data_IF_080549887954
#
_entry.id   IF_080549887954
#
_cell.length_a   1.000
_cell.length_b   1.000
_cell.length_c   1.000
_cell.angle_alpha   90.00
_cell.angle_beta   90.00
_cell.angle_gamma   90.00
#
_symmetry.space_group_name_H-M   'P 1'
#
loop_
_entity.id
_entity.type
_entity.pdbx_description
1 polymer ?
#
# COMPACT_ATOMS: atom_id res chain seq x y z
N UNK A 1 -9.07 -68.87 19.07
CA UNK A 1 -10.44 -68.12 18.08
C UNK A 1 -10.38 -67.13 18.78
N UNK A 2 -10.11 -65.93 17.96
CA UNK A 2 -9.79 -65.83 16.71
C UNK A 2 -9.28 -63.91 16.99
N UNK A 3 -8.03 -63.98 15.87
CA UNK A 3 -7.95 -62.78 14.93
C UNK A 3 -8.51 -61.61 14.74
N UNK A 4 -8.56 -60.43 14.26
CA UNK A 4 -8.79 -60.12 13.41
C UNK A 4 -8.33 -58.32 13.23
N UNK A 5 -7.53 -57.63 12.52
CA UNK A 5 -6.71 -56.63 12.71
C UNK A 5 -7.59 -55.88 11.78
N UNK A 6 -7.67 -54.65 12.61
CA UNK A 6 -8.02 -53.51 11.77
C UNK A 6 -6.82 -52.55 11.21
N UNK A 7 -6.64 -53.64 10.24
CA UNK A 7 -5.34 -52.31 9.64
C UNK A 7 -5.95 -51.69 7.90
N UNK A 8 -6.91 -50.92 8.57
CA UNK A 8 -8.10 -50.28 7.24
C UNK A 8 -7.31 -48.62 7.66
N UNK A 9 -6.91 -48.10 8.55
CA UNK A 9 -7.00 -46.50 8.61
C UNK A 9 -5.76 -45.94 8.57
N UNK A 10 -4.61 -46.70 8.00
CA UNK A 10 -3.29 -45.90 7.75
C UNK A 10 -3.28 -45.23 6.53
N UNK A 11 -3.68 -46.37 5.04
CA UNK A 11 -3.80 -45.76 3.63
C UNK A 11 -4.44 -44.69 4.08
N UNK A 12 -5.37 -44.02 4.54
CA UNK A 12 -6.38 -42.86 4.19
C UNK A 12 -5.86 -41.79 4.51
N UNK A 13 -4.46 -41.83 5.89
CA UNK A 13 -3.95 -40.87 6.37
C UNK A 13 -2.17 -40.29 5.24
N UNK A 14 -1.81 -41.32 5.16
CA UNK A 14 -0.95 -41.23 3.74
C UNK A 14 -1.62 -40.91 2.54
N UNK A 15 -2.75 -41.04 1.83
CA UNK A 15 -3.14 -40.48 0.62
C UNK A 15 -3.48 -38.71 1.40
N UNK A 16 -3.80 -38.62 2.40
CA UNK A 16 -4.40 -36.97 2.58
C UNK A 16 -2.99 -36.24 3.18
N UNK A 17 -1.96 -37.25 3.10
CA UNK A 17 -0.56 -35.85 3.47
C UNK A 17 -0.04 -36.16 1.80
N UNK A 18 -0.02 -36.89 1.08
CA UNK A 18 0.42 -37.48 -0.48
C UNK A 18 -0.53 -35.52 -0.93
N UNK A 19 -1.52 -35.89 -1.19
CA UNK A 19 -2.47 -34.68 -1.34
C UNK A 19 -2.25 -33.34 -1.31
N UNK A 20 -1.88 -33.08 0.32
CA UNK A 20 -1.78 -31.65 0.93
C UNK A 20 -0.48 -31.75 0.37
N UNK A 21 0.83 -32.63 -0.01
CA UNK A 21 2.09 -31.98 -0.40
C UNK A 21 2.32 -32.12 -2.24
N UNK A 22 1.52 -32.30 -2.82
CA UNK A 22 0.82 -32.43 -4.38
C UNK A 22 0.38 -31.01 -4.54
N UNK A 23 -0.85 -30.75 -3.63
CA UNK A 23 -1.69 -29.35 -3.84
C UNK A 23 0.00 -27.95 -3.17
N UNK A 24 0.70 -28.46 -2.23
CA UNK A 24 1.26 -27.76 -1.91
C UNK A 24 2.78 -27.50 -3.40
N UNK A 25 2.67 -28.04 -3.85
CA UNK A 25 3.67 -28.26 -5.11
C UNK A 25 3.33 -27.64 -6.02
N UNK A 26 2.06 -27.46 -6.84
CA UNK A 26 1.52 -27.23 -8.02
C UNK A 26 1.10 -25.13 -8.08
N UNK A 27 1.56 -24.97 -6.46
CA UNK A 27 1.45 -23.71 -6.78
C UNK A 27 1.93 -22.64 -8.11
N UNK A 28 1.64 -22.68 -9.37
CA UNK A 28 2.04 -21.87 -10.13
C UNK A 28 2.97 -20.48 -9.97
N UNK A 29 3.81 -20.18 -10.33
CA UNK A 29 4.23 -18.52 -10.29
C UNK A 29 3.12 -17.46 -10.79
N UNK A 30 2.15 -17.13 -9.94
CA UNK A 30 1.31 -16.15 -10.11
C UNK A 30 2.13 -14.90 -10.41
N UNK A 31 2.19 -14.07 -11.90
CA UNK A 31 2.98 -12.98 -11.79
C UNK A 31 2.33 -11.66 -11.32
N UNK A 32 1.79 -11.39 -10.31
CA UNK A 32 1.19 -9.83 -10.12
C UNK A 32 1.62 -9.16 -10.45
N UNK A 33 1.97 -8.60 -11.44
CA UNK A 33 2.57 -7.07 -12.24
C UNK A 33 2.06 -6.24 -11.07
N UNK A 34 1.15 -5.84 -10.72
CA UNK A 34 0.89 -4.56 -9.86
C UNK A 34 1.62 -3.91 -9.21
N UNK A 35 2.62 -4.76 -8.58
CA UNK A 35 3.26 -4.69 -7.22
C UNK A 35 4.85 -3.86 -7.30
N UNK A 36 5.12 -3.74 -8.67
CA UNK A 36 6.32 -3.26 -9.31
C UNK A 36 6.77 -1.59 -9.55
N UNK A 37 7.10 -0.88 -9.77
CA UNK A 37 7.29 0.36 -10.55
C UNK A 37 8.89 0.47 -11.43
N UNK A 38 9.13 1.79 -11.58
CA UNK A 38 10.65 2.04 -12.92
C UNK A 38 11.15 2.65 -12.30
N UNK A 39 12.42 2.76 -13.02
CA UNK A 39 13.45 4.20 -12.90
C UNK A 39 13.60 4.38 -14.62
N UNK A 40 13.41 5.76 -15.30
CA UNK A 40 13.77 5.78 -16.08
C UNK A 40 14.35 7.54 -15.81
N UNK A 41 14.76 7.35 -17.63
CA UNK A 41 15.04 8.84 -17.83
C UNK A 41 16.17 8.93 -18.86
N UNK A 42 17.21 9.97 -18.89
CA UNK A 42 18.17 10.20 -20.19
C UNK A 42 19.60 10.08 -19.57
N UNK A 43 20.12 9.45 -20.03
CA UNK A 43 21.93 9.24 -19.89
C UNK A 43 22.48 9.97 -21.31
N UNK A 44 23.62 10.24 -21.41
CA UNK A 44 24.84 10.69 -22.57
C UNK A 44 24.90 9.61 -23.07
N UNK A 45 24.68 10.00 -24.61
CA UNK A 45 25.35 8.82 -26.10
C UNK A 45 26.26 8.47 -25.96
N UNK A 46 26.85 7.81 -25.48
CA UNK A 46 28.06 7.16 -25.55
C UNK A 46 28.02 5.41 -25.68
N UNK A 47 29.44 5.02 -26.84
CA UNK A 47 29.32 3.24 -27.35
C UNK A 47 29.50 2.59 -25.36
N UNK A 48 29.09 1.52 -25.04
CA UNK A 48 28.86 1.03 -24.21
C UNK A 48 28.24 1.69 -22.65
N UNK A 49 27.38 2.64 -22.81
CA UNK A 49 26.88 3.08 -21.64
C UNK A 49 25.39 2.16 -21.30
N UNK A 50 25.64 1.55 -19.81
CA UNK A 50 24.61 1.32 -19.27
C UNK A 50 24.31 1.59 -17.79
N UNK A 51 22.92 1.50 -17.80
CA UNK A 51 22.54 2.11 -16.18
C UNK A 51 22.35 0.85 -15.35
N UNK A 52 23.13 0.99 -14.13
CA UNK A 52 22.80 0.00 -13.27
C UNK A 52 21.66 0.47 -12.09
N UNK A 53 20.80 -0.38 -11.97
CA UNK A 53 20.12 0.26 -10.76
C UNK A 53 20.27 -0.96 -9.94
N UNK A 54 20.36 -0.62 -8.66
CA UNK A 54 20.68 -1.69 -7.64
C UNK A 54 19.85 -1.62 -6.02
N UNK A 55 18.79 -2.08 -5.68
CA UNK A 55 18.00 -2.40 -4.56
C UNK A 55 19.28 -2.35 -3.19
N UNK A 56 19.08 -1.09 -3.08
CA UNK A 56 19.50 -1.02 -1.08
C UNK A 56 18.91 -2.13 -0.33
N UNK A 57 18.31 -2.32 -0.47
CA UNK A 57 17.54 -3.63 0.43
C UNK A 57 18.01 -5.14 0.36
N UNK A 58 17.90 -5.43 -0.94
CA UNK A 58 18.02 -7.07 -1.21
C UNK A 58 19.42 -7.12 -2.49
N UNK A 59 19.73 -6.34 -2.54
CA UNK A 59 21.00 -6.41 -3.52
C UNK A 59 20.68 -6.36 -4.88
N UNK A 60 19.43 -6.56 -5.13
CA UNK A 60 18.66 -6.81 -6.37
C UNK A 60 19.36 -5.66 -7.96
N UNK A 61 20.04 -6.64 -8.66
CA UNK A 61 20.74 -5.72 -9.76
C UNK A 61 20.07 -6.00 -10.82
N UNK A 62 19.56 -4.78 -11.68
CA UNK A 62 19.42 -4.71 -12.82
C UNK A 62 19.94 -3.84 -14.23
N UNK A 63 20.69 -4.00 -14.95
CA UNK A 63 21.13 -3.68 -15.81
C UNK A 63 20.24 -3.22 -17.63
N UNK A 64 20.74 -1.89 -17.67
CA UNK A 64 19.68 -1.40 -18.93
C UNK A 64 20.97 -1.30 -19.57
N UNK A 65 20.82 -1.02 -21.16
CA UNK A 65 21.61 -0.38 -21.87
C UNK A 65 20.97 1.12 -22.50
N UNK A 66 21.42 2.11 -22.17
CA UNK A 66 21.05 3.66 -23.07
C UNK A 66 20.79 3.55 -24.46
N UNK A 67 19.69 3.54 -24.83
CA UNK A 67 19.02 3.88 -26.22
C UNK A 67 19.73 4.58 -27.13
N UNK A 68 20.02 4.78 -28.45
CA UNK A 68 20.52 5.46 -28.95
C UNK A 68 19.93 7.25 -29.08
N UNK A 69 18.97 7.34 -29.03
CA UNK A 69 18.40 8.69 -28.43
C UNK A 69 18.31 8.95 -27.06
N UNK A 70 19.39 8.48 -25.95
CA UNK A 70 20.02 9.19 -24.84
C UNK A 70 18.78 8.34 -23.79
N UNK A 71 17.73 7.64 -24.09
CA UNK A 71 17.00 7.07 -23.13
C UNK A 71 17.29 6.17 -22.56
N UNK A 72 16.48 5.79 -21.54
CA UNK A 72 16.93 4.13 -20.44
C UNK A 72 15.47 4.03 -19.75
N UNK A 73 15.06 3.10 -19.34
CA UNK A 73 13.72 2.73 -18.69
C UNK A 73 13.95 1.03 -17.96
N UNK A 74 14.35 0.85 -16.98
CA UNK A 74 14.48 -0.35 -15.58
C UNK A 74 12.92 -0.10 -15.29
N UNK A 75 12.20 -1.21 -15.53
CA UNK A 75 11.06 -1.95 -15.17
C UNK A 75 11.09 -2.58 -14.61
N UNK A 76 9.91 -3.23 -13.96
CA UNK A 76 9.67 -4.44 -12.72
C UNK A 76 10.45 -4.47 -11.51
N UNK A 77 10.97 -3.30 -11.07
CA UNK A 77 11.12 -2.66 -9.90
C UNK A 77 10.61 -2.76 -8.52
N UNK A 78 10.63 -4.17 -7.83
CA UNK A 78 10.00 -4.17 -6.17
C UNK A 78 9.89 -2.50 -5.61
N UNK A 79 9.11 -1.90 -5.16
CA UNK A 79 8.81 -0.76 -4.27
C UNK A 79 10.69 -1.07 -3.35
N UNK A 80 10.66 0.50 -3.12
CA UNK A 80 11.86 0.76 -1.97
C UNK A 80 12.70 1.27 -3.07
N UNK A 81 14.09 1.91 -2.04
CA UNK A 81 14.92 2.54 -2.37
C UNK A 81 15.95 1.52 -2.94
N UNK A 82 16.57 2.79 -4.19
CA UNK A 82 17.77 2.15 -5.64
C UNK A 82 18.83 3.15 -5.23
N UNK A 83 19.64 2.41 -5.64
CA UNK A 83 21.01 3.30 -6.22
C UNK A 83 21.46 2.89 -7.67
N UNK A 84 21.25 4.13 -8.65
CA UNK A 84 21.37 4.32 -9.92
C UNK A 84 22.72 4.91 -10.38
N UNK A 85 23.15 3.74 -11.14
CA UNK A 85 24.38 4.50 -11.41
C UNK A 85 24.38 4.06 -13.10
N UNK A 86 25.45 5.39 -13.65
CA UNK A 86 25.74 5.06 -15.01
C UNK A 86 26.99 4.31 -14.89
N UNK A 87 27.16 3.48 -15.95
CA UNK A 87 28.28 2.43 -15.96
C UNK A 87 28.88 2.81 -17.55
N UNK A 88 30.34 3.14 -17.50
CA UNK A 88 31.13 3.08 -19.12
C UNK A 88 32.00 2.21 -19.07
N UNK A 89 32.01 1.10 -19.80
CA UNK A 89 32.53 0.34 -20.25
C UNK A 89 33.10 -0.67 -18.97
N UNK A 90 31.97 -0.56 -17.94
CA UNK A 90 32.15 -1.37 -16.27
C UNK A 90 32.80 -0.70 -15.43
N UNK A 91 33.20 0.57 -15.83
CA UNK A 91 33.53 1.83 -14.71
C UNK A 91 32.13 3.03 -14.29
N UNK A 92 32.17 3.13 -13.22
CA UNK A 92 31.07 3.76 -12.58
C UNK A 92 31.51 5.47 -13.26
N UNK A 93 30.76 5.75 -13.68
CA UNK A 93 30.91 7.25 -14.08
C UNK A 93 30.24 8.46 -12.86
N UNK A 94 28.69 7.70 -12.48
CA UNK A 94 27.86 8.84 -11.99
C UNK A 94 26.94 7.95 -11.39
N UNK A 95 26.70 8.70 -10.05
CA UNK A 95 25.64 7.73 -8.91
C UNK A 95 24.33 8.03 -8.37
N UNK A 96 23.73 8.35 -8.37
CA UNK A 96 22.44 8.38 -7.51
C UNK A 96 21.95 7.98 -6.42
N UNK A 97 21.99 8.11 -5.09
CA UNK A 97 22.12 7.47 -4.13
C UNK A 97 20.35 7.70 -3.38
N UNK A 98 19.83 6.86 -2.83
CA UNK A 98 18.28 6.99 -2.06
C UNK A 98 17.31 7.46 -3.38
N UNK A 99 17.21 6.95 -4.40
CA UNK A 99 15.89 6.64 -5.75
C UNK A 99 14.99 5.85 -4.87
N UNK A 100 13.62 6.64 -4.76
CA UNK A 100 12.80 6.18 -4.12
C UNK A 100 11.57 5.55 -5.47
N UNK A 101 11.18 4.62 -5.42
CA UNK A 101 10.82 3.72 -6.31
C UNK A 101 9.61 3.31 -5.58
N UNK A 102 7.99 3.45 -6.17
CA UNK A 102 6.79 3.63 -5.81
C UNK A 102 6.10 2.46 -6.58
N UNK A 103 4.93 2.09 -6.30
CA UNK A 103 3.99 1.09 -7.38
C UNK A 103 3.81 1.86 -8.50
N UNK A 104 3.65 1.55 -9.22
CA UNK A 104 2.91 2.15 -10.53
C UNK A 104 3.38 3.18 -11.14
N UNK A 105 4.24 3.24 -10.50
CA UNK A 105 4.98 4.84 -10.53
C UNK A 105 6.25 4.81 -11.18
N UNK A 106 6.85 6.16 -11.81
CA UNK A 106 8.32 6.67 -12.12
C UNK A 106 8.85 6.83 -11.72
N UNK A 107 10.44 6.25 -11.34
CA UNK A 107 11.33 7.66 -10.89
C UNK A 107 11.77 8.33 -11.97
N UNK A 108 11.90 9.43 -12.41
CA UNK A 108 12.90 9.66 -13.28
C UNK A 108 14.23 10.54 -12.78
N UNK A 109 14.82 9.68 -13.41
CA UNK A 109 16.62 10.40 -13.05
C UNK A 109 17.21 10.41 -14.34
N UNK A 110 17.65 11.80 -14.03
CA UNK A 110 18.94 12.22 -15.64
C UNK A 110 20.21 12.22 -14.72
N UNK A 111 20.81 11.04 -15.76
CA UNK A 111 22.41 10.72 -15.58
C UNK A 111 22.73 11.52 -16.34
N UNK A 112 23.61 12.68 -15.96
CA UNK A 112 24.97 13.08 -16.56
C UNK A 112 26.49 12.56 -16.56
N UNK A 113 26.92 12.55 -17.17
CA UNK A 113 28.20 12.31 -17.18
C UNK A 113 29.05 13.28 -16.62
N UNK A 114 29.97 13.11 -15.34
CA UNK A 114 30.57 13.52 -14.17
C UNK A 114 31.52 14.73 -15.61
N UNK A 115 31.44 15.94 -15.73
CA UNK A 115 32.60 16.63 -15.98
C UNK A 115 33.38 16.96 -14.80
N UNK A 116 33.82 15.44 -15.17
CA UNK A 116 35.17 15.56 -13.88
C UNK A 116 36.19 14.73 -15.29
N UNK A 117 37.63 15.33 -15.18
CA UNK A 117 38.55 14.39 -16.23
C UNK A 117 38.98 13.39 -15.37
N UNK A 118 39.25 11.98 -16.48
CA UNK A 118 40.37 11.03 -15.65
C UNK A 118 41.09 11.75 -14.60
N UNK A 119 41.33 11.11 -13.71
CA UNK A 119 42.21 11.59 -12.32
C UNK A 119 41.34 12.23 -11.11
N UNK A 120 40.46 12.20 -10.61
CA UNK A 120 40.03 12.33 -8.85
C UNK A 120 40.13 11.03 -8.35
N UNK A 121 41.44 11.55 -7.51
CA UNK A 121 41.29 10.65 -6.03
C UNK A 121 39.95 11.04 -5.21
N UNK A 122 39.70 10.16 -4.94
CA UNK A 122 39.02 10.26 -3.43
C UNK A 122 39.22 11.41 -2.20
N UNK A 123 39.61 12.54 -2.17
CA UNK A 123 39.78 13.00 -1.45
C UNK A 123 38.10 13.63 -0.98
N UNK A 124 37.79 12.99 0.19
CA UNK A 124 36.70 14.00 1.06
C UNK A 124 36.22 15.01 0.54
N UNK A 125 35.70 14.59 -0.80
CA UNK A 125 34.01 15.59 -1.02
C UNK A 125 33.25 15.64 -0.21
N UNK A 126 33.10 17.02 0.82
CA UNK A 126 31.73 16.77 1.21
C UNK A 126 30.37 17.18 0.35
N UNK A 127 29.74 15.90 -0.02
CA UNK A 127 28.83 15.67 -0.53
C UNK A 127 27.47 16.62 -0.12
N UNK A 128 27.25 17.60 -0.44
CA UNK A 128 26.18 19.13 -0.21
C UNK A 128 25.28 18.05 -1.12
N UNK A 129 24.81 17.22 -0.42
CA UNK A 129 22.89 16.64 -0.75
C UNK A 129 22.49 18.20 -0.71
N UNK A 130 22.27 18.61 -1.59
CA UNK A 130 20.93 20.04 -1.98
C UNK A 130 19.94 19.01 -2.03
N UNK A 131 18.88 19.02 -1.25
CA UNK A 131 17.97 18.58 -1.23
C UNK A 131 16.83 18.91 -3.06
N UNK A 132 17.64 17.70 -3.61
CA UNK A 132 17.07 17.93 -5.10
C UNK A 132 15.29 17.81 -4.48
N UNK A 133 14.47 18.63 -5.33
CA UNK A 133 13.04 18.79 -5.35
C UNK A 133 12.95 17.20 -5.90
N UNK A 134 12.04 16.54 -5.01
CA UNK A 134 11.10 15.32 -5.45
C UNK A 134 11.00 15.53 -7.06
N UNK A 135 11.71 14.89 -7.80
CA UNK A 135 11.06 14.81 -9.20
C UNK A 135 10.19 14.50 -9.55
N UNK A 136 9.56 15.49 -10.47
CA UNK A 136 7.80 15.12 -10.44
C UNK A 136 7.95 13.82 -12.06
N UNK A 137 7.06 12.88 -11.39
CA UNK A 137 6.96 11.59 -13.04
C UNK A 137 5.82 12.23 -13.63
N UNK A 138 6.26 12.89 -14.91
CA UNK A 138 6.11 13.09 -16.35
C UNK A 138 5.66 12.39 -17.29
N UNK A 139 5.25 11.44 -16.43
CA UNK A 139 5.23 9.72 -17.62
C UNK A 139 3.81 9.74 -17.45
N UNK A 140 2.97 9.68 -16.17
CA UNK A 140 1.92 9.44 -15.29
C UNK A 140 1.27 10.92 -15.40
N UNK A 141 -0.62 10.41 -15.82
CA UNK A 141 -1.57 11.36 -15.35
C UNK A 141 -2.51 10.98 -14.57
N UNK A 142 -1.79 10.08 -13.56
CA UNK A 142 -2.72 9.78 -12.06
C UNK A 142 -2.28 10.73 -11.35
N UNK A 143 -3.59 10.70 -10.42
CA UNK A 143 -3.63 11.85 -9.41
C UNK A 143 -3.33 11.09 -8.04
N UNK A 144 -2.23 10.41 -7.85
CA UNK A 144 -2.03 10.02 -6.70
C UNK A 144 -1.42 10.65 -5.18
N UNK A 145 -1.47 10.21 -4.16
CA UNK A 145 -1.28 10.53 -3.24
C UNK A 145 -0.27 8.82 -2.76
N UNK A 146 0.95 9.05 -2.08
CA UNK A 146 1.52 8.00 -1.97
C UNK A 146 2.03 8.24 -0.24
N UNK A 147 1.93 7.40 0.59
CA UNK A 147 2.48 7.37 2.27
C UNK A 147 3.06 6.37 2.08
N UNK A 148 4.56 6.65 2.97
CA UNK A 148 5.53 5.65 2.92
C UNK A 148 5.26 5.25 4.32
N UNK A 149 5.64 4.04 4.78
CA UNK A 149 5.67 3.14 6.21
C UNK A 149 6.20 4.31 6.96
N UNK A 150 7.34 5.36 6.76
CA UNK A 150 8.30 6.21 7.44
C UNK A 150 7.54 7.01 7.69
N UNK A 151 6.52 7.72 6.73
CA UNK A 151 5.52 8.81 7.10
C UNK A 151 4.86 8.41 8.15
N UNK A 152 3.96 6.92 7.35
CA UNK A 152 3.04 6.61 8.66
C UNK A 152 3.26 6.36 10.36
N UNK A 153 4.88 6.24 10.61
CA UNK A 153 5.06 6.21 11.80
C UNK A 153 4.99 7.45 12.02
N UNK A 154 5.63 8.51 11.78
CA UNK A 154 5.09 9.86 11.94
C UNK A 154 3.64 10.59 12.10
N UNK A 155 3.25 10.19 11.45
CA UNK A 155 1.62 10.80 11.31
C UNK A 155 0.67 10.55 12.50
N UNK A 156 0.09 11.24 13.31
CA UNK A 156 -0.92 10.65 14.17
C UNK A 156 -2.06 10.41 13.54
N UNK A 157 -2.21 9.41 13.14
CA UNK A 157 -3.39 8.42 12.38
C UNK A 157 -4.19 7.44 13.19
N UNK A 158 -5.74 7.74 12.68
CA UNK A 158 -6.51 6.71 13.65
C UNK A 158 -6.03 4.90 13.23
N UNK A 159 -5.10 5.17 12.30
CA UNK A 159 -4.36 3.26 11.90
C UNK A 159 -4.58 2.83 10.87
N UNK A 160 -5.89 2.92 10.25
CA UNK A 160 -6.54 2.46 9.25
C UNK A 160 -6.50 2.72 8.40
N UNK A 161 -6.26 2.34 6.70
CA UNK A 161 -6.13 2.55 5.44
C UNK A 161 -7.51 3.51 4.98
N UNK A 162 -8.19 3.92 5.33
CA UNK A 162 -9.59 5.38 5.28
C UNK A 162 -8.60 6.56 5.90
N UNK A 163 -8.13 6.18 7.22
CA UNK A 163 -7.46 7.45 7.82
C UNK A 163 -6.02 7.88 6.50
N UNK A 164 -5.44 6.86 6.20
CA UNK A 164 -4.27 7.39 5.38
C UNK A 164 -4.67 7.75 3.91
N UNK A 165 -5.86 7.34 3.44
CA UNK A 165 -6.49 7.73 2.30
C UNK A 165 -6.70 9.25 2.07
N UNK A 166 -7.50 9.84 3.57
CA UNK A 166 -8.25 10.98 3.76
C UNK A 166 -7.08 12.25 4.24
N UNK A 167 -5.45 11.61 3.93
CA UNK A 167 -4.46 12.79 3.73
C UNK A 167 -4.18 13.48 1.68
N UNK A 168 -5.02 12.56 0.96
CA UNK A 168 -5.06 12.75 -0.13
C UNK A 168 -5.72 13.72 -0.58
N UNK A 169 -5.67 14.70 -0.89
CA UNK A 169 -6.51 15.89 -1.99
C UNK A 169 -7.90 15.11 -2.80
N UNK A 170 -9.06 16.09 -2.14
CA UNK A 170 -10.46 14.97 -3.08
C UNK A 170 -10.80 14.09 -2.30
N UNK A 171 -10.35 14.31 -1.17
CA UNK A 171 -11.21 12.96 -0.44
C UNK A 171 -11.57 13.47 0.70
N UNK A 172 -12.90 13.10 1.12
CA UNK A 172 -13.76 13.10 2.64
C UNK A 172 -14.09 11.98 3.32
N UNK A 173 -14.70 12.10 4.16
CA UNK A 173 -14.75 11.45 5.15
C UNK A 173 -16.55 10.96 4.98
N UNK A 174 -17.48 9.45 4.19
CA UNK A 174 -18.41 9.50 4.47
C UNK A 174 -18.69 9.46 5.75
N UNK A 175 -20.52 9.29 5.80
CA UNK A 175 -21.13 8.77 7.07
C UNK A 175 -21.04 7.10 7.40
N UNK A 176 -20.48 6.80 8.68
CA UNK A 176 -20.83 5.39 9.23
C UNK A 176 -22.21 4.83 8.77
N UNK A 177 -22.97 5.81 8.48
CA UNK A 177 -24.31 4.99 8.21
C UNK A 177 -24.74 4.32 6.81
N UNK A 178 -23.48 4.71 6.10
CA UNK A 178 -23.69 4.29 4.60
C UNK A 178 -22.75 3.19 4.48
N UNK A 179 -22.25 2.45 5.52
CA UNK A 179 -21.22 1.31 5.68
C UNK A 179 -19.64 2.03 6.04
N UNK A 180 -18.97 0.73 6.96
CA UNK A 180 -17.85 0.98 8.04
C UNK A 180 -16.70 0.38 7.38
N UNK A 181 -15.44 0.28 7.15
CA UNK A 181 -14.28 -0.30 6.46
C UNK A 181 -13.83 -0.99 7.77
N UNK A 182 -13.03 -2.30 7.60
CA UNK A 182 -12.57 -3.25 8.66
C UNK A 182 -12.28 -2.94 9.44
N UNK A 183 -12.15 -1.81 9.94
CA UNK A 183 -11.12 -0.86 11.46
C UNK A 183 -13.07 -0.48 11.84
N UNK A 184 -14.07 -0.37 11.12
CA UNK A 184 -15.23 -0.07 12.05
C UNK A 184 -14.83 1.96 11.60
N UNK A 185 -14.07 2.20 11.02
CA UNK A 185 -14.15 3.60 10.46
C UNK A 185 -15.22 3.65 9.17
N UNK A 186 -15.60 4.96 9.31
CA UNK A 186 -16.57 5.30 7.89
C UNK A 186 -15.64 5.59 6.60
N UNK A 187 -16.23 4.95 5.86
CA UNK A 187 -15.58 4.84 4.30
C UNK A 187 -15.44 5.97 3.82
N UNK A 188 -15.20 6.34 2.66
CA UNK A 188 -14.47 7.77 1.97
C UNK A 188 -14.98 7.53 1.19
N UNK A 189 -15.29 9.24 0.15
CA UNK A 189 -15.97 9.79 -0.67
C UNK A 189 -14.70 10.22 -1.28
N UNK A 190 -14.41 10.23 -2.64
CA UNK A 190 -13.29 10.46 -3.48
C UNK A 190 -13.74 11.43 -4.83
N UNK A 191 -13.35 12.46 -4.88
CA UNK A 191 -13.57 13.13 -5.99
C UNK A 191 -15.45 13.99 -6.20
N UNK A 192 -16.26 13.55 -4.59
CA UNK A 192 -17.67 13.39 -4.64
C UNK A 192 -18.17 12.67 -5.14
N UNK A 193 -17.80 11.18 -5.50
CA UNK A 193 -18.56 10.04 -5.56
C UNK A 193 -19.17 8.85 -4.47
N UNK A 194 -19.48 7.98 -4.61
CA UNK A 194 -20.38 7.32 -3.60
C UNK A 194 -19.14 6.24 -2.59
N UNK A 195 -19.65 6.41 -1.21
CA UNK A 195 -18.44 5.45 -0.45
C UNK A 195 -18.52 4.16 -0.95
N UNK A 196 -19.15 3.91 -1.61
CA UNK A 196 -18.98 2.24 -1.83
C UNK A 196 -18.57 2.25 -3.85
N UNK A 197 -17.61 3.07 -3.92
CA UNK A 197 -17.40 3.20 -5.78
C UNK A 197 -15.89 3.65 -5.50
N UNK A 198 -15.34 2.99 -4.35
CA UNK A 198 -13.72 2.83 -4.35
C UNK A 198 -13.78 1.48 -4.23
N UNK A 199 -12.73 1.23 -5.02
CA UNK A 199 -11.66 -0.33 -5.07
C UNK A 199 -10.43 -0.12 -4.20
N UNK A 200 -10.55 -1.39 -3.54
CA UNK A 200 -9.49 -2.00 -2.33
C UNK A 200 -8.23 -2.70 -2.74
N UNK A 201 -7.23 -2.20 -2.97
CA UNK A 201 -6.22 -3.59 -3.57
C UNK A 201 -5.35 -3.97 -2.25
N UNK A 202 -4.69 -5.05 -2.22
CA UNK A 202 -3.29 -5.44 -1.07
C UNK A 202 -2.63 -6.37 -2.31
N UNK A 203 -1.04 -5.50 -2.18
CA UNK A 203 -0.08 -6.18 -3.18
C UNK A 203 -0.93 -6.29 -4.93
N UNK A 204 -1.45 -5.23 -5.17
CA UNK A 204 -2.29 -5.55 -6.56
C UNK A 204 -3.33 -6.49 -6.74
N UNK A 205 -3.91 -7.41 -5.79
CA UNK A 205 -4.92 -7.85 -5.62
C UNK A 205 -6.37 -7.29 -5.34
N UNK A 206 -7.61 -7.30 -6.04
CA UNK A 206 -8.73 -6.72 -5.30
C UNK A 206 -9.16 -7.55 -4.25
N UNK A 207 -9.16 -6.91 -3.44
CA UNK A 207 -10.23 -7.28 -1.43
C UNK A 207 -10.83 -6.68 -1.37
N UNK A 208 -11.63 -5.65 -2.44
CA UNK A 208 -12.92 -4.92 -2.47
C UNK A 208 -13.82 -5.73 -1.69
N UNK A 209 -15.20 -5.32 -0.78
CA UNK A 209 -15.79 -6.32 -0.58
C UNK A 209 -16.60 -6.98 -2.04
N UNK A 210 -17.05 -8.42 -2.69
CA UNK A 210 -17.58 -8.75 -3.60
C UNK A 210 -18.96 -8.47 -3.28
N UNK A 211 -19.96 -8.09 -2.63
CA UNK A 211 -21.36 -8.29 -2.50
C UNK A 211 -21.96 -6.71 -2.70
N UNK A 212 -21.45 -5.81 -1.26
CA UNK A 212 -22.01 -4.63 -1.09
C UNK A 212 -20.83 -3.54 -1.68
N UNK A 213 -19.50 -3.69 -2.33
CA UNK A 213 -18.53 -2.99 -3.01
C UNK A 213 -18.19 -2.29 -1.43
N UNK A 214 -18.83 -2.03 -0.29
CA UNK A 214 -18.63 -1.34 1.02
C UNK A 214 -17.13 -1.53 1.57
N UNK A 215 -15.85 -1.00 1.59
CA UNK A 215 -14.73 -0.96 1.39
C UNK A 215 -14.47 -2.95 1.55
N UNK A 216 -13.20 -3.00 1.95
CA UNK A 216 -12.35 -4.20 1.49
C UNK A 216 -11.39 -4.54 2.73
N UNK A 217 -10.66 -6.06 2.24
CA UNK A 217 -9.66 -6.22 3.38
C UNK A 217 -8.49 -5.46 3.34
N UNK A 218 -7.63 -5.31 4.61
CA UNK A 218 -6.81 -4.27 4.69
C UNK A 218 -5.78 -5.03 5.27
N UNK A 219 -4.66 -3.94 5.14
CA UNK A 219 -3.32 -4.50 6.07
C UNK A 219 -3.77 -4.15 7.25
N UNK A 220 -2.97 -4.49 8.50
CA UNK A 220 -2.63 -3.98 9.83
C UNK A 220 -1.21 -2.71 9.14
N UNK A 221 -1.91 -1.94 10.15
CA UNK A 221 -1.61 -0.72 9.69
C UNK A 221 0.15 -0.48 9.76
N UNK A 222 0.88 -1.23 10.70
CA UNK A 222 2.39 -1.73 10.72
C UNK A 222 2.89 -2.83 9.43
N UNK A 223 2.29 -3.44 9.06
CA UNK A 223 2.47 -4.22 8.01
C UNK A 223 2.00 -3.22 6.50
N UNK A 224 1.81 -2.51 6.46
CA UNK A 224 2.44 -1.45 5.47
C UNK A 224 3.39 -0.96 5.13
N UNK A 225 4.21 -1.17 4.09
CA UNK A 225 5.24 -0.32 3.51
C UNK A 225 4.79 0.82 2.85
N UNK A 226 3.85 0.74 1.73
CA UNK A 226 3.78 1.80 1.26
C UNK A 226 1.60 1.75 0.70
N UNK A 227 1.33 2.64 0.91
CA UNK A 227 -0.31 2.90 0.58
C UNK A 227 -0.51 3.77 -0.31
N UNK A 228 -0.65 3.52 -1.80
CA UNK A 228 -1.40 4.80 -2.31
C UNK A 228 -2.75 5.04 -2.78
N UNK A 229 -3.11 6.00 -2.47
CA UNK A 229 -4.60 7.05 -2.41
C UNK A 229 -4.45 7.53 -3.98
N UNK A 230 -5.07 6.69 -4.71
CA UNK A 230 -5.37 7.29 -6.16
C UNK A 230 -6.91 7.82 -6.43
N UNK A 231 -6.94 9.26 -6.81
CA UNK A 231 -8.49 9.86 -6.90
C UNK A 231 -8.88 9.97 -8.34
N UNK A 232 -8.15 9.85 -9.34
CA UNK A 232 -8.30 10.36 -10.25
C UNK A 232 -7.28 9.88 -11.49
N UNK A 233 -7.53 9.73 -12.54
CA UNK A 233 -6.50 9.25 -13.82
C UNK A 233 -5.94 7.69 -14.03
N UNK A 234 -6.59 6.64 -12.75
CA UNK A 234 -6.12 5.09 -12.81
C UNK A 234 -6.67 4.99 -14.40
N UNK A 235 -5.68 3.82 -14.73
CA UNK A 235 -5.93 2.98 -15.84
C UNK A 235 -7.16 1.54 -15.70
N UNK A 236 -7.14 1.11 -16.96
CA UNK A 236 -8.26 -0.20 -16.74
C UNK A 236 -7.82 -0.97 -16.11
N UNK A 237 -6.79 -1.23 -15.12
CA UNK A 237 -6.46 -2.26 -14.31
C UNK A 237 -6.90 -2.34 -12.81
N UNK A 238 -7.62 -1.25 -12.64
CA UNK A 238 -8.20 -0.63 -11.90
C UNK A 238 -10.07 -0.71 -11.88
N UNK A 239 -10.06 -1.95 -12.24
CA UNK A 239 -11.80 -2.35 -12.72
C UNK A 239 -12.70 -2.09 -11.51
N UNK A 240 -13.87 -1.62 -11.56
CA UNK A 240 -14.80 -2.04 -10.51
C UNK A 240 -14.99 -0.43 -9.71
N UNK A 241 -14.11 0.38 -10.15
CA UNK A 241 -14.33 1.49 -9.17
C UNK A 241 -15.04 2.79 -10.35
N UNK A 242 -15.36 3.58 -9.57
CA UNK A 242 -15.63 5.00 -10.24
C UNK A 242 -15.12 6.31 -9.72
N UNK A 243 -15.23 6.12 -8.07
CA UNK A 243 -14.46 6.78 -6.80
C UNK A 243 -13.00 7.24 -6.88
N UNK A 244 -12.74 6.00 -6.01
CA UNK A 244 -11.00 6.04 -5.81
C UNK A 244 -10.79 4.72 -5.69
N UNK A 245 -9.21 4.55 -5.71
CA UNK A 245 -8.36 3.36 -5.40
C UNK A 245 -7.94 3.67 -4.73
N UNK A 246 -8.16 2.89 -3.35
CA UNK A 246 -6.98 2.14 -2.44
C UNK A 246 -6.08 1.33 -2.59
N UNK A 247 -5.09 1.30 -2.80
CA UNK A 247 -4.01 0.03 -3.13
C UNK A 247 -2.97 0.21 -2.17
N UNK A 248 -2.62 -1.15 -1.22
CA UNK A 248 -1.58 -1.08 -0.26
C UNK A 248 -0.86 -1.69 -0.75
N UNK A 249 0.38 -1.80 -0.05
CA UNK A 249 1.26 -2.76 -0.11
C UNK A 249 2.10 -3.21 0.86
N UNK A 250 2.36 -4.16 1.27
CA UNK A 250 3.05 -4.75 2.26
C UNK A 250 4.41 -4.72 2.39
N UNK A 251 4.83 -4.83 3.51
CA UNK A 251 6.55 -4.82 3.54
C UNK A 251 6.80 -6.09 2.91
N UNK A 252 8.11 -6.30 1.86
CA UNK A 252 8.89 -7.52 1.36
C UNK A 252 9.99 -7.80 2.03
N UNK A 253 10.38 -8.94 2.23
CA UNK A 253 11.27 -9.28 2.57
C UNK A 253 12.76 -8.90 1.93
N UNK A 254 13.33 -8.40 3.13
CA UNK A 254 15.13 -8.14 2.61
C UNK A 254 16.34 -9.11 3.20
N UNK A 255 17.94 -8.78 2.69
CA UNK A 255 18.76 -9.78 3.40
C UNK A 255 18.69 -9.81 4.56
N UNK A 256 18.60 -8.78 5.34
CA UNK A 256 18.54 -8.56 6.92
C UNK A 256 17.48 -9.43 7.68
N UNK A 257 17.19 -9.73 8.71
CA UNK A 257 16.62 -10.11 9.35
C UNK A 257 15.86 -9.23 10.51
N UNK A 258 14.13 -9.04 10.50
CA UNK A 258 13.38 -8.16 11.09
C UNK A 258 12.23 -9.10 12.06
N UNK A 259 12.81 -8.37 13.18
CA UNK A 259 11.31 -8.77 13.81
C UNK A 259 10.43 -7.77 14.72
N UNK A 260 9.22 -7.62 15.25
CA UNK A 260 8.84 -6.59 15.97
C UNK A 260 6.99 -6.79 16.63
N UNK A 261 7.27 -6.29 17.48
CA UNK A 261 5.87 -6.72 18.29
C UNK A 261 5.02 -5.50 18.44
N UNK A 262 3.71 -5.01 18.66
CA UNK A 262 3.29 -3.93 18.90
C UNK A 262 2.26 -3.86 19.74
N UNK A 263 1.61 -3.27 20.70
CA UNK A 263 0.54 -3.47 21.64
C UNK A 263 -0.10 -2.02 21.37
N UNK A 264 -1.86 -1.68 21.25
CA UNK A 264 -2.14 -0.59 21.22
C UNK A 264 -3.21 -1.29 22.34
N UNK A 265 -3.29 -0.27 23.31
CA UNK A 265 -4.27 -0.11 24.51
C UNK A 265 -4.64 1.48 24.00
N UNK A 266 -6.43 1.29 24.16
CA UNK A 266 -7.68 2.10 24.31
C UNK A 266 -8.27 2.04 25.40
N UNK A 267 -8.37 2.43 26.54
CA UNK A 267 -9.03 2.41 28.09
C UNK A 267 -10.06 3.13 27.29
N UNK A 268 -11.60 2.54 27.92
CA UNK A 268 -12.76 3.44 27.93
C UNK A 268 -13.06 4.47 28.37
N UNK A 269 -12.02 4.39 29.70
CA UNK A 269 -12.26 5.69 30.70
C UNK A 269 -11.45 6.50 30.28
N UNK A 270 -10.47 6.61 29.32
CA UNK A 270 -9.86 7.74 28.88
C UNK A 270 -10.31 8.34 27.74
N UNK A 271 -11.59 7.98 27.09
CA UNK A 271 -11.73 8.08 25.74
C UNK A 271 -13.30 9.00 25.89
N UNK A 272 -13.68 10.12 24.98
CA UNK A 272 -13.99 10.97 25.35
C UNK A 272 -15.54 10.23 24.38
N UNK A 273 -16.85 11.03 25.41
CA UNK A 273 -17.68 10.05 24.96
C UNK A 273 -18.33 10.57 23.58
N UNK A 274 -19.05 9.30 22.82
CA UNK A 274 -19.00 9.37 21.24
C UNK A 274 -20.44 10.27 21.04
N UNK A 275 -20.24 12.13 20.60
CA UNK A 275 -21.71 12.23 20.54
C UNK A 275 -22.43 12.11 19.04
N UNK A 276 -23.01 11.38 20.34
CA UNK A 276 -25.02 10.85 19.96
C UNK A 276 -25.29 12.00 18.84
N UNK A 277 -25.13 12.16 17.57
CA UNK A 277 -26.45 13.21 16.35
C UNK A 277 -27.74 12.87 16.80
N UNK A 278 -27.99 13.74 17.51
CA UNK A 278 -29.67 14.22 18.17
C UNK A 278 -30.31 14.62 16.64
N UNK A 279 -30.58 13.48 15.74
CA UNK A 279 -31.38 13.76 14.27
C UNK A 279 -33.28 13.87 15.05
N UNK A 280 -33.32 15.28 15.15
CA UNK A 280 -34.55 15.92 15.62
C UNK A 280 -35.82 15.27 14.58
N UNK A 281 -35.66 14.18 14.35
CA UNK A 281 -37.11 13.71 13.67
C UNK A 281 -38.41 14.67 13.75
N UNK A 282 -38.75 15.66 12.86
CA UNK A 282 -39.59 16.56 12.86
C UNK A 282 -40.83 15.51 12.32
N UNK A 283 -41.87 15.03 13.42
CA UNK A 283 -43.00 14.32 12.64
C UNK A 283 -43.50 15.07 12.72
N UNK A 284 -43.91 15.64 11.19
CA UNK A 284 -45.18 16.48 10.89
C UNK A 284 -46.21 15.36 11.11
N UNK A 285 -46.67 15.73 12.15
CA UNK A 285 -48.18 15.41 12.50
C UNK A 285 -48.84 16.38 11.60
N UNK A 286 -50.07 15.92 10.94
CA UNK A 286 -51.49 16.75 10.02
C UNK A 286 -51.77 17.21 11.65
N UNK A 287 -52.19 18.77 11.19
CA UNK A 287 -53.24 19.21 12.34
C UNK A 287 -54.23 18.38 12.72
N UNK A 288 -53.91 17.71 14.02
CA UNK A 288 -55.10 17.45 14.38
C UNK A 288 -55.13 18.46 15.93
N UNK A 289 -55.97 19.23 16.62
CA UNK A 289 -56.41 19.50 17.99
C UNK A 289 -55.90 18.54 18.67
N UNK A 290 -55.52 18.51 19.76
CA UNK A 290 -55.80 18.20 21.22
C UNK A 290 -53.95 18.33 22.16
N UNK A 291 -53.87 19.09 23.35
CA UNK A 291 -52.76 19.12 23.82
C UNK A 291 -52.38 17.88 24.93
N UNK A 292 -50.99 17.72 24.47
CA UNK A 292 -50.67 16.22 24.85
C UNK A 292 -49.55 16.46 24.98
N UNK A 293 -47.75 16.71 25.80
CA UNK A 293 -47.05 15.68 26.36
C UNK A 293 -45.69 15.36 25.49
N UNK A 294 -44.98 16.19 25.38
CA UNK A 294 -43.76 15.42 24.50
C UNK A 294 -43.00 14.96 24.91
N UNK A 295 -43.50 13.10 24.99
CA UNK A 295 -41.93 12.30 25.79
C UNK A 295 -41.09 12.26 24.24
N UNK A 296 -39.88 12.16 24.96
CA UNK A 296 -38.95 11.73 24.26
C UNK A 296 -38.24 10.96 24.47
N UNK A 297 -38.73 9.33 23.58
CA UNK A 297 -38.13 8.11 24.03
C UNK A 297 -36.61 8.37 23.68
N UNK A 298 -35.43 8.48 24.87
CA UNK A 298 -33.95 8.17 24.39
C UNK A 298 -33.71 6.62 24.59
N UNK A 299 -33.77 5.69 23.34
CA UNK A 299 -32.66 4.74 23.86
C UNK A 299 -31.18 4.44 23.52
N UNK A 300 -30.99 4.64 24.59
CA UNK A 300 -29.72 4.35 25.10
C UNK A 300 -28.97 3.07 24.88
N UNK A 301 -28.45 2.71 23.74
CA UNK A 301 -28.17 0.71 23.18
C UNK A 301 -26.66 1.43 23.71
N UNK A 302 -26.08 0.77 24.65
CA UNK A 302 -24.17 0.61 25.00
C UNK A 302 -23.87 -0.88 25.02
N UNK A 303 -22.89 -0.45 23.90
CA UNK A 303 -22.41 -1.51 23.09
C UNK A 303 -21.02 -1.58 23.62
N UNK A 304 -20.65 -2.38 24.53
CA UNK A 304 -19.43 -2.96 24.99
C UNK A 304 -18.62 -3.52 24.17
N UNK A 305 -17.41 -3.01 23.28
CA UNK A 305 -16.55 -4.24 22.74
C UNK A 305 -15.37 -3.47 22.92
N UNK A 306 -15.33 -5.14 24.05
CA UNK A 306 -13.59 -5.35 24.12
C UNK A 306 -12.88 -5.88 22.84
N UNK A 307 -11.99 -5.25 22.38
CA UNK A 307 -11.12 -6.15 21.20
C UNK A 307 -9.37 -5.70 21.88
N UNK A 308 -8.99 -7.14 21.59
CA UNK A 308 -7.88 -7.36 22.20
C UNK A 308 -7.29 -8.10 20.99
N UNK A 309 -6.88 -7.23 20.48
CA UNK A 309 -5.72 -8.03 19.07
C UNK A 309 -4.43 -8.33 19.15
N UNK A 310 -3.77 -9.69 19.66
CA UNK A 310 -2.73 -9.99 20.00
C UNK A 310 -2.12 -10.62 18.57
N UNK A 311 -1.50 -9.75 18.15
CA UNK A 311 -0.73 -10.46 16.69
C UNK A 311 0.51 -10.65 16.78
N UNK A 312 1.05 -12.10 16.99
CA UNK A 312 2.49 -12.78 17.06
C UNK A 312 2.73 -12.43 15.35
N UNK A 313 4.03 -11.90 15.44
CA UNK A 313 4.58 -11.73 14.28
C UNK A 313 5.82 -13.00 14.37
N UNK A 314 5.67 -13.51 13.24
CA UNK A 314 6.85 -14.58 13.07
C UNK A 314 7.23 -14.71 11.23
N UNK A 315 8.45 -14.62 11.39
CA UNK A 315 9.07 -14.61 9.87
C UNK A 315 10.46 -14.96 10.48
#
# INVERSE_FOLDING_TARGET
MNKRYVRGNQYRRNALTAALALSLGLTGVAYGQATTGSVFGTAPVAAGETVRVVSNQTGLTREVSVGSDGHYSASQLPVGEYTVSLMQNGNVVSTHNHVLVSVAGGAPVVLAAAAGGKNVENLGAVTVTANALPAIDVSSTRQTSVITAQQLKQLPLARNAESIALLAPGTSGGNASLGTGPAGTPLISFGGDSTVENAYYINGFNTTDPVGNAGGIALPYFAIAEQQTITSGYGAEYGRSTGGVISQIGHRGGNEFHAGAYVTWRPTWAQAPTTTSITRTRNRRTRGNESGTCSSIARRTRTGARSTTLIFRAR
#
